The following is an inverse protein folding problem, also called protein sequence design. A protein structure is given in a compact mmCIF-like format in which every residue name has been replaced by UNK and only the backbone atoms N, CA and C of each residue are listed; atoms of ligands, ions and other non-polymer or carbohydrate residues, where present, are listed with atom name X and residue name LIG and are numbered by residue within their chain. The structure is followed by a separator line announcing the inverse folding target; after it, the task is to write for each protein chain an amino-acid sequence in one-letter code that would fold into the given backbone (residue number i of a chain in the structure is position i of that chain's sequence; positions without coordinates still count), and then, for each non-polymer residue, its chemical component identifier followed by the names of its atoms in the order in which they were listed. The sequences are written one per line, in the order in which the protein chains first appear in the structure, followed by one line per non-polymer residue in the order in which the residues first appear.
data_IF_312857755521
#
_entry.id   IF_312857755521
#
_cell.length_a   1.000
_cell.length_b   1.000
_cell.length_c   1.000
_cell.angle_alpha   90.00
_cell.angle_beta   90.00
_cell.angle_gamma   90.00
#
_symmetry.space_group_name_H-M   'P 1'
#
loop_
_entity.id
_entity.type
_entity.pdbx_description
1 polymer ?
#
# COMPACT_ATOMS: atom_id res chain seq x y z
N UNK A 1 -9.17 -36.18 -40.49
CA UNK A 1 -7.99 -35.98 -41.46
C UNK A 1 -9.12 -35.03 -42.25
N UNK A 2 -8.86 -33.60 -41.89
CA UNK A 2 -9.79 -32.71 -42.78
C UNK A 2 -8.31 -31.51 -43.70
N UNK A 3 -8.28 -32.01 -44.74
CA UNK A 3 -7.34 -31.49 -45.53
C UNK A 3 -7.98 -30.16 -45.45
N UNK A 4 -7.13 -28.96 -45.47
CA UNK A 4 -6.95 -27.41 -45.64
C UNK A 4 -6.66 -27.48 -46.75
N UNK A 5 -7.68 -27.48 -47.99
CA UNK A 5 -7.40 -27.01 -49.62
C UNK A 5 -8.39 -25.72 -49.54
N UNK A 6 -7.83 -24.82 -49.05
CA UNK A 6 -7.84 -23.71 -50.59
C UNK A 6 -6.67 -22.80 -49.90
N UNK A 7 -5.72 -22.56 -51.41
CA UNK A 7 -4.94 -21.49 -51.46
C UNK A 7 -5.26 -20.48 -52.28
N UNK A 8 -6.19 -19.70 -51.58
CA UNK A 8 -6.62 -18.54 -51.68
C UNK A 8 -7.20 -17.74 -50.26
N UNK A 9 -6.14 -16.97 -49.80
CA UNK A 9 -6.23 -16.21 -48.68
C UNK A 9 -5.19 -16.20 -47.56
N UNK A 10 -3.75 -16.37 -48.31
CA UNK A 10 -2.69 -15.66 -47.00
C UNK A 10 -2.44 -14.39 -47.42
N UNK A 11 -2.75 -13.15 -48.14
CA UNK A 11 -2.52 -12.05 -47.56
C UNK A 11 -2.92 -11.67 -46.36
N UNK A 12 -2.10 -12.14 -45.39
CA UNK A 12 -2.06 -11.36 -44.04
C UNK A 12 -2.09 -9.94 -43.94
N UNK A 13 -3.61 -9.59 -43.93
CA UNK A 13 -3.75 -8.31 -43.75
C UNK A 13 -3.04 -7.19 -42.66
N UNK A 14 -1.95 -6.87 -42.88
CA UNK A 14 -0.49 -6.27 -42.22
C UNK A 14 -1.66 -4.98 -40.95
N UNK A 15 -2.93 -4.70 -41.28
CA UNK A 15 -4.06 -4.25 -40.54
C UNK A 15 -5.41 -4.77 -39.57
N UNK A 16 -5.14 -6.29 -39.94
CA UNK A 16 -5.76 -6.76 -39.01
C UNK A 16 -5.26 -6.64 -37.53
N UNK A 17 -6.48 -6.13 -36.49
CA UNK A 17 -6.75 -5.98 -35.44
C UNK A 17 -5.77 -7.48 -34.43
N UNK A 18 -4.45 -7.74 -33.99
CA UNK A 18 -3.80 -8.41 -33.45
C UNK A 18 -5.06 -9.20 -32.35
N UNK A 19 -5.21 -10.45 -32.60
CA UNK A 19 -6.17 -11.26 -31.29
C UNK A 19 -5.84 -11.37 -29.98
N UNK A 20 -6.62 -11.30 -28.87
CA UNK A 20 -6.84 -11.35 -27.66
C UNK A 20 -5.92 -12.57 -27.45
N UNK A 21 -5.10 -12.21 -26.43
CA UNK A 21 -3.93 -13.21 -26.15
C UNK A 21 -2.63 -13.30 -27.02
N UNK A 22 -2.11 -12.36 -28.02
CA UNK A 22 -1.09 -12.15 -28.43
C UNK A 22 0.18 -11.59 -28.03
N UNK A 23 1.10 -11.53 -27.79
CA UNK A 23 1.88 -10.91 -26.99
C UNK A 23 2.98 -9.24 -27.44
N UNK A 24 1.78 -8.53 -27.29
CA UNK A 24 2.01 -7.13 -28.18
C UNK A 24 3.13 -6.75 -27.13
N UNK A 25 3.64 -5.76 -27.97
CA UNK A 25 4.38 -4.60 -26.24
C UNK A 25 3.42 -3.70 -26.00
N UNK A 26 4.13 -3.44 -25.20
CA UNK A 26 3.01 -2.12 -24.42
C UNK A 26 2.98 -0.80 -25.51
N UNK A 27 1.91 -0.14 -25.85
CA UNK A 27 1.51 0.65 -26.89
C UNK A 27 3.01 1.81 -26.98
N UNK A 28 2.95 2.69 -25.60
CA UNK A 28 4.04 3.38 -24.92
C UNK A 28 6.01 3.50 -25.26
N UNK A 29 5.73 2.02 -25.49
CA UNK A 29 7.07 1.23 -24.75
C UNK A 29 8.24 2.36 -26.14
N UNK A 30 7.83 2.66 -27.36
CA UNK A 30 8.76 2.93 -28.19
C UNK A 30 9.04 4.50 -27.08
N UNK A 31 8.14 5.18 -27.28
CA UNK A 31 8.10 6.63 -26.54
C UNK A 31 8.79 6.56 -24.88
N UNK A 32 8.39 5.34 -24.03
CA UNK A 32 9.70 5.24 -22.87
C UNK A 32 10.80 4.61 -23.25
N UNK A 33 11.62 3.96 -24.06
CA UNK A 33 13.15 3.90 -24.90
C UNK A 33 13.75 5.27 -25.15
N UNK A 34 12.58 6.26 -25.94
CA UNK A 34 13.21 6.96 -26.61
C UNK A 34 12.96 8.28 -26.27
N UNK A 35 12.50 8.70 -24.70
CA UNK A 35 12.20 9.71 -23.62
C UNK A 35 10.97 10.83 -23.96
N UNK A 36 10.52 9.79 -25.17
CA UNK A 36 9.50 10.78 -25.82
C UNK A 36 8.26 10.83 -24.75
N UNK A 37 7.98 9.94 -23.74
CA UNK A 37 7.16 9.65 -23.04
C UNK A 37 6.65 10.59 -22.05
N UNK A 38 5.92 11.71 -21.89
CA UNK A 38 6.04 13.02 -21.06
C UNK A 38 5.40 11.99 -19.44
N UNK A 39 6.10 12.74 -18.66
CA UNK A 39 5.38 12.39 -17.43
C UNK A 39 5.36 13.83 -17.05
N UNK A 40 4.68 13.81 -15.24
CA UNK A 40 3.76 15.20 -14.99
C UNK A 40 4.88 16.36 -14.75
N UNK A 41 6.41 16.15 -14.66
CA UNK A 41 7.57 16.83 -14.58
C UNK A 41 7.99 17.42 -15.73
N UNK A 42 7.79 16.57 -16.64
CA UNK A 42 8.06 16.77 -18.34
C UNK A 42 7.16 17.77 -18.87
N UNK A 43 5.68 18.16 -18.38
CA UNK A 43 4.88 19.28 -18.53
C UNK A 43 5.42 20.73 -19.34
N UNK A 44 4.79 21.33 -20.07
CA UNK A 44 5.90 22.69 -20.23
C UNK A 44 5.01 23.54 -19.21
N UNK A 45 6.14 24.22 -18.36
CA UNK A 45 5.30 24.97 -17.46
C UNK A 45 4.90 25.99 -17.69
N UNK A 46 3.68 26.55 -17.20
CA UNK A 46 2.60 28.06 -17.61
C UNK A 46 3.31 28.94 -17.11
N UNK A 47 3.71 30.24 -17.82
CA UNK A 47 4.27 31.41 -17.70
C UNK A 47 3.90 31.75 -16.15
N UNK A 48 4.65 32.30 -15.51
CA UNK A 48 4.69 32.73 -13.78
C UNK A 48 4.21 31.44 -13.04
N UNK A 49 4.73 30.30 -13.20
CA UNK A 49 4.78 28.98 -12.68
C UNK A 49 5.78 28.89 -11.20
N UNK A 50 4.82 28.85 -10.41
CA UNK A 50 5.59 29.09 -8.88
C UNK A 50 5.73 27.68 -8.16
N UNK A 51 6.79 27.33 -7.54
CA UNK A 51 6.66 26.18 -6.90
C UNK A 51 6.59 25.75 -5.44
N UNK A 52 6.13 24.78 -4.84
CA UNK A 52 5.70 24.24 -3.42
C UNK A 52 6.75 23.39 -3.23
N UNK A 53 6.80 23.36 -1.64
CA UNK A 53 7.85 22.69 -0.81
C UNK A 53 6.89 22.88 0.41
N UNK A 54 6.39 21.51 1.32
CA UNK A 54 6.16 21.49 2.16
C UNK A 54 6.98 21.02 3.48
N UNK A 55 7.09 22.10 4.53
CA UNK A 55 7.84 22.09 5.78
C UNK A 55 7.21 20.93 6.70
N UNK A 56 7.91 19.99 6.74
CA UNK A 56 8.01 18.58 7.72
C UNK A 56 8.34 18.57 9.50
N UNK A 57 7.75 18.34 10.22
CA UNK A 57 7.40 18.39 11.37
C UNK A 57 8.82 17.24 11.65
N UNK A 58 9.92 17.53 13.03
CA UNK A 58 10.97 16.73 13.15
C UNK A 58 10.27 15.92 14.43
N UNK A 59 8.86 15.73 14.73
CA UNK A 59 8.65 14.88 15.88
C UNK A 59 7.49 13.79 15.81
N UNK A 60 7.60 12.85 16.09
CA UNK A 60 6.93 11.85 16.12
C UNK A 60 5.41 11.70 16.51
N UNK A 61 5.50 12.62 18.01
CA UNK A 61 4.09 13.06 18.59
C UNK A 61 4.50 14.35 19.64
N UNK A 62 3.77 15.27 19.18
CA UNK A 62 3.89 16.68 19.83
C UNK A 62 2.74 17.57 19.45
N UNK A 63 2.01 18.29 20.71
CA UNK A 63 1.54 19.50 20.36
C UNK A 63 2.45 20.47 19.93
N UNK A 64 1.93 21.43 18.72
CA UNK A 64 2.27 22.46 18.15
C UNK A 64 2.20 23.83 19.15
N UNK A 65 3.41 24.52 19.49
CA UNK A 65 3.05 25.81 20.24
C UNK A 65 2.74 27.01 19.61
N UNK A 66 4.23 26.95 18.63
CA UNK A 66 4.56 28.20 17.67
C UNK A 66 4.78 27.41 16.60
N UNK A 67 4.78 28.24 15.18
CA UNK A 67 5.79 27.99 13.96
C UNK A 67 5.87 29.21 14.26
N UNK A 68 7.52 29.28 14.23
CA UNK A 68 8.11 30.87 13.75
C UNK A 68 8.74 30.60 11.90
N UNK A 69 8.28 31.10 11.24
CA UNK A 69 7.99 31.07 9.65
C UNK A 69 8.85 32.94 9.30
N UNK A 70 9.54 33.43 9.97
CA UNK A 70 10.13 34.88 9.33
C UNK A 70 11.08 34.75 9.22
N UNK A 71 12.17 33.84 9.53
CA UNK A 71 13.25 33.35 8.41
C UNK A 71 13.07 32.68 7.13
N UNK A 72 11.60 31.84 7.03
CA UNK A 72 11.01 31.44 5.95
C UNK A 72 10.91 32.17 4.87
N UNK A 73 9.80 33.35 5.09
CA UNK A 73 9.30 34.22 4.53
C UNK A 73 10.24 35.23 4.14
N UNK A 74 11.00 35.69 5.04
CA UNK A 74 12.61 36.39 4.04
C UNK A 74 13.46 35.50 3.42
N UNK A 75 13.42 34.09 3.24
CA UNK A 75 14.14 33.53 2.44
C UNK A 75 14.30 34.19 0.86
N UNK A 76 14.96 34.58 -0.32
CA UNK A 76 15.22 34.69 -1.22
C UNK A 76 14.47 34.24 -2.38
N UNK A 77 13.62 34.49 -3.18
CA UNK A 77 12.42 33.76 -4.16
C UNK A 77 11.47 33.64 -3.06
N UNK A 78 10.92 33.44 -2.30
CA UNK A 78 9.53 32.90 -1.59
C UNK A 78 8.71 33.79 -1.37
N UNK A 79 7.51 33.21 -1.99
CA UNK A 79 6.56 34.24 -2.62
C UNK A 79 5.28 34.61 -1.38
N UNK A 80 4.85 33.21 -0.90
CA UNK A 80 3.98 33.08 0.18
C UNK A 80 4.66 32.08 0.96
N UNK A 81 4.03 31.73 2.15
CA UNK A 81 3.97 30.83 3.10
C UNK A 81 2.74 30.22 3.75
N UNK A 82 1.97 29.20 3.78
CA UNK A 82 0.74 28.81 3.88
C UNK A 82 0.63 27.68 4.90
N UNK A 83 -0.35 28.00 6.24
CA UNK A 83 -0.06 26.86 7.75
C UNK A 83 -2.03 26.48 7.27
N UNK A 84 -1.89 25.50 7.91
CA UNK A 84 -3.71 25.09 7.80
C UNK A 84 -4.74 26.04 8.06
N UNK A 85 -4.61 27.31 8.30
CA UNK A 85 -5.50 28.34 8.54
C UNK A 85 -5.71 29.49 7.42
N UNK A 86 -5.03 29.03 6.69
CA UNK A 86 -4.86 29.89 4.87
C UNK A 86 -5.84 28.54 4.18
N UNK A 87 -5.98 27.57 4.23
CA UNK A 87 -6.72 26.24 3.75
C UNK A 87 -8.55 27.01 3.62
N UNK A 88 -8.74 27.47 2.50
CA UNK A 88 -10.08 27.97 2.14
C UNK A 88 -11.07 27.32 2.79
N UNK A 89 -11.22 25.94 2.32
CA UNK A 89 -12.20 24.72 2.96
C UNK A 89 -12.21 23.74 4.23
N UNK A 90 -12.00 22.37 3.75
CA UNK A 90 -11.81 21.49 4.84
C UNK A 90 -10.18 21.48 4.49
N UNK A 91 -9.21 21.18 5.70
CA UNK A 91 -8.71 20.70 6.18
C UNK A 91 -8.06 19.33 6.55
N UNK A 92 -8.23 18.05 5.39
CA UNK A 92 -9.04 17.15 5.34
C UNK A 92 -8.43 16.18 4.07
N UNK A 93 -7.46 15.41 3.97
CA UNK A 93 -7.23 14.64 2.60
C UNK A 93 -7.18 13.29 2.88
N UNK A 94 -8.25 12.53 3.93
CA UNK A 94 -8.18 11.07 4.71
C UNK A 94 -9.69 10.81 3.46
N UNK A 95 -8.89 9.41 2.80
CA UNK A 95 -9.68 8.82 2.00
C UNK A 95 -11.20 8.23 2.26
N UNK A 96 -11.09 7.85 3.78
CA UNK A 96 -11.91 6.98 4.44
C UNK A 96 -12.86 7.57 5.58
N UNK A 97 -11.82 7.90 6.60
CA UNK A 97 -12.35 8.56 7.64
C UNK A 97 -11.45 10.53 7.50
N UNK A 98 -12.33 11.25 7.95
CA UNK A 98 -11.61 12.67 8.02
C UNK A 98 -10.69 12.76 9.34
N UNK A 99 -9.50 12.11 9.24
CA UNK A 99 -8.58 11.71 10.28
C UNK A 99 -7.31 11.69 9.90
N UNK A 100 -6.75 12.68 8.38
CA UNK A 100 -6.35 12.64 8.25
C UNK A 100 -5.68 14.12 7.46
N UNK A 101 -5.06 15.29 7.82
CA UNK A 101 -5.05 16.61 8.05
C UNK A 101 -3.84 16.95 6.31
N UNK A 102 -4.80 17.71 5.68
CA UNK A 102 -3.82 18.30 4.97
C UNK A 102 -1.66 18.69 5.17
N UNK A 103 -2.45 19.73 6.06
CA UNK A 103 -1.37 20.54 7.12
C UNK A 103 -1.57 20.60 8.66
N UNK A 104 -0.94 19.96 9.40
CA UNK A 104 -1.41 19.50 10.95
C UNK A 104 -0.88 21.16 11.63
N UNK A 105 -2.26 21.21 12.28
CA UNK A 105 -2.72 22.39 13.18
C UNK A 105 -2.07 22.46 14.49
N UNK A 106 -2.70 21.80 15.25
CA UNK A 106 -2.20 21.93 16.54
C UNK A 106 -1.00 20.62 17.09
N UNK A 107 -1.75 19.51 16.71
CA UNK A 107 -0.76 18.37 16.92
C UNK A 107 -0.21 17.35 15.93
N UNK A 108 0.66 17.21 16.00
CA UNK A 108 1.84 16.37 15.28
C UNK A 108 1.54 14.92 15.60
N UNK A 109 1.29 13.94 15.00
CA UNK A 109 1.48 12.31 14.87
C UNK A 109 2.16 11.43 14.25
N UNK A 110 3.13 12.28 13.36
CA UNK A 110 4.27 10.95 13.25
C UNK A 110 5.46 12.24 12.75
N UNK A 111 6.81 12.18 12.37
CA UNK A 111 7.98 12.38 12.02
C UNK A 111 7.96 12.54 10.33
N UNK A 112 8.28 13.85 10.03
CA UNK A 112 7.57 14.27 8.55
C UNK A 112 6.42 14.77 8.34
N UNK A 113 5.45 15.12 8.94
CA UNK A 113 3.84 15.43 9.01
C UNK A 113 4.30 16.93 8.61
N UNK A 114 3.54 17.73 7.34
CA UNK A 114 3.25 18.68 6.57
C UNK A 114 2.59 19.31 7.58
N UNK A 115 2.98 20.56 8.23
CA UNK A 115 2.92 21.48 9.28
C UNK A 115 2.64 22.81 8.37
N UNK A 116 3.54 22.93 6.91
CA UNK A 116 3.21 24.34 6.81
C UNK A 116 3.53 24.05 5.10
N UNK A 117 3.81 24.87 3.87
CA UNK A 117 3.94 24.89 2.89
C UNK A 117 4.72 26.03 2.34
N UNK A 118 5.68 26.00 1.94
CA UNK A 118 6.52 27.62 1.02
C UNK A 118 6.38 27.32 -0.67
N UNK A 119 5.83 28.39 -0.72
CA UNK A 119 5.45 29.02 -2.33
C UNK A 119 6.76 30.00 -3.04
N UNK A 120 7.42 29.40 -3.55
CA UNK A 120 8.65 30.12 -4.20
C UNK A 120 8.78 29.87 -5.92
N UNK A 121 9.48 31.13 -6.14
CA UNK A 121 9.75 31.38 -7.48
C UNK A 121 10.77 30.32 -8.67
N UNK A 122 11.26 29.09 -7.92
CA UNK A 122 11.56 28.12 -8.01
C UNK A 122 12.46 27.15 -6.84
N UNK A 123 11.53 26.05 -7.68
CA UNK A 123 11.90 24.49 -6.83
C UNK A 123 12.99 24.49 -5.42
N UNK A 124 13.87 24.84 -5.93
CA UNK A 124 15.44 24.48 -4.77
C UNK A 124 15.16 26.35 -4.24
N UNK A 125 14.53 27.17 -4.52
CA UNK A 125 14.16 28.38 -3.13
C UNK A 125 13.02 27.65 -2.01
N UNK A 126 12.01 26.90 -3.10
CA UNK A 126 11.04 27.05 -2.05
C UNK A 126 11.60 25.71 -0.70
N UNK A 127 12.24 24.38 -1.28
CA UNK A 127 12.99 23.48 -0.65
C UNK A 127 13.98 23.98 0.23
N UNK A 128 15.18 25.04 0.00
CA UNK A 128 15.94 25.60 0.63
C UNK A 128 14.91 26.46 2.42
N UNK A 129 14.34 27.22 1.92
CA UNK A 129 13.43 27.89 2.72
C UNK A 129 12.33 27.22 3.12
N UNK A 130 11.76 26.32 2.88
CA UNK A 130 11.11 25.03 3.74
C UNK A 130 12.33 24.37 5.12
N UNK A 131 13.83 24.34 5.02
CA UNK A 131 14.33 24.19 6.34
C UNK A 131 15.09 25.62 7.34
N UNK A 132 14.24 26.35 6.71
CA UNK A 132 14.69 27.58 8.09
C UNK A 132 13.71 27.84 8.82
N UNK A 133 12.69 26.95 8.95
CA UNK A 133 11.39 27.28 10.17
C UNK A 133 11.65 26.85 11.45
N UNK A 134 11.47 27.58 12.47
CA UNK A 134 11.94 27.12 13.82
C UNK A 134 10.65 26.80 14.44
N UNK A 135 10.27 25.34 15.09
CA UNK A 135 8.95 24.90 15.31
C UNK A 135 9.20 24.84 17.07
N UNK A 136 8.57 25.65 17.64
CA UNK A 136 8.40 25.11 19.16
C UNK A 136 6.79 23.96 19.02
N UNK A 137 7.05 22.64 19.80
CA UNK A 137 6.62 21.45 20.18
C UNK A 137 6.72 21.61 21.35
N UNK A 138 5.38 20.99 21.76
CA UNK A 138 5.77 19.84 23.06
C UNK A 138 5.78 18.63 22.67
N UNK A 139 6.36 17.43 23.22
CA UNK A 139 6.67 16.09 22.42
C UNK A 139 5.92 15.42 23.92
N UNK A 140 4.77 14.58 22.97
CA UNK A 140 3.84 13.84 23.54
C UNK A 140 4.17 12.34 23.57
N UNK A 141 3.72 11.79 24.95
CA UNK A 141 3.99 10.24 24.77
C UNK A 141 3.70 9.26 23.28
N UNK A 142 4.69 8.62 22.35
CA UNK A 142 4.36 8.41 21.32
C UNK A 142 4.34 6.53 20.92
N UNK A 143 3.49 6.17 21.09
CA UNK A 143 3.29 4.64 20.43
C UNK A 143 4.09 4.55 18.85
N UNK A 144 4.74 3.59 18.85
CA UNK A 144 5.63 3.37 17.76
C UNK A 144 5.40 1.92 17.39
N UNK A 145 5.16 1.03 18.00
CA UNK A 145 4.79 -0.18 17.30
C UNK A 145 4.21 -0.75 17.78
N UNK A 146 3.80 -2.34 17.02
CA UNK A 146 2.71 -2.96 17.13
C UNK A 146 2.36 -3.46 18.61
N UNK A 147 3.21 -3.66 19.37
CA UNK A 147 3.31 -3.97 20.45
C UNK A 147 2.69 -3.00 21.55
N UNK A 148 3.37 -1.71 21.83
CA UNK A 148 2.49 -1.00 22.44
C UNK A 148 1.15 -0.14 22.38
N UNK A 149 1.05 -0.59 20.68
CA UNK A 149 -0.20 -0.18 20.42
C UNK A 149 -1.12 -1.05 20.57
N UNK A 150 -1.21 -2.39 21.18
CA UNK A 150 -1.87 -3.76 21.21
C UNK A 150 -2.23 -2.86 22.82
N UNK A 151 -0.95 -2.59 23.42
CA UNK A 151 -0.62 -3.35 25.30
C UNK A 151 -1.64 -1.93 25.48
N UNK A 152 -1.76 -0.59 24.60
CA UNK A 152 -2.50 0.32 24.67
C UNK A 152 -3.97 0.57 24.09
N UNK A 153 -4.39 -0.54 23.69
CA UNK A 153 -6.30 -0.77 22.68
C UNK A 153 -6.00 0.24 21.97
N UNK A 154 -4.74 0.74 20.99
CA UNK A 154 -4.84 1.87 20.01
C UNK A 154 -5.34 1.64 18.89
N UNK A 155 -6.17 1.77 18.47
CA UNK A 155 -6.45 1.32 17.69
C UNK A 155 -7.45 2.42 16.13
N UNK A 156 -6.82 2.72 14.91
CA UNK A 156 -7.31 3.63 14.12
C UNK A 156 -8.78 3.27 13.60
N UNK A 157 -9.47 1.85 13.62
CA UNK A 157 -10.50 1.64 13.20
C UNK A 157 -10.62 0.02 14.32
N UNK A 158 -12.30 -0.04 14.53
CA UNK A 158 -12.22 -1.05 15.90
C UNK A 158 -11.60 -2.49 14.98
N UNK A 159 -11.80 -3.24 16.37
CA UNK A 159 -11.29 -4.54 15.82
C UNK A 159 -12.32 -5.55 15.00
N UNK A 160 -11.68 -6.21 14.41
CA UNK A 160 -12.97 -7.12 13.64
C UNK A 160 -12.23 -8.89 13.81
N UNK A 161 -13.53 -9.57 14.11
CA UNK A 161 -13.27 -11.23 14.20
C UNK A 161 -14.06 -12.19 12.95
N UNK A 162 -13.35 -13.06 12.39
CA UNK A 162 -14.08 -13.84 11.74
C UNK A 162 -13.90 -15.12 12.90
N UNK A 163 -15.10 -15.63 12.61
CA UNK A 163 -15.08 -17.33 12.68
C UNK A 163 -16.06 -18.27 11.57
N UNK A 164 -15.17 -18.86 11.99
CA UNK A 164 -15.67 -20.86 11.56
C UNK A 164 -15.68 -21.35 12.27
N UNK A 165 -16.86 -22.89 12.36
CA UNK A 165 -16.46 -24.03 13.70
C UNK A 165 -16.17 -23.37 15.12
N UNK A 166 -15.73 -24.42 15.57
CA UNK A 166 -15.25 -24.25 16.78
C UNK A 166 -13.62 -24.39 16.93
N UNK A 167 -13.06 -23.29 16.86
CA UNK A 167 -11.55 -22.96 16.71
C UNK A 167 -11.37 -23.83 18.45
N UNK A 168 -11.63 -23.80 19.45
CA UNK A 168 -11.69 -23.59 21.05
C UNK A 168 -11.28 -25.54 20.90
N UNK A 169 -12.47 -26.03 20.74
CA UNK A 169 -12.92 -27.19 20.38
C UNK A 169 -11.56 -28.43 19.73
N UNK A 170 -11.33 -27.42 18.89
CA UNK A 170 -10.99 -28.19 17.80
C UNK A 170 -9.28 -27.72 18.10
N UNK A 171 -8.74 -27.19 18.83
CA UNK A 171 -7.57 -26.98 19.17
C UNK A 171 -7.33 -27.94 20.63
N UNK A 172 -8.03 -27.90 21.44
CA UNK A 172 -8.08 -29.30 22.24
C UNK A 172 -8.19 -30.09 21.77
N UNK A 173 -8.80 -31.09 21.51
CA UNK A 173 -8.89 -32.35 20.58
C UNK A 173 -7.81 -32.43 19.60
N UNK A 174 -7.20 -31.96 19.30
CA UNK A 174 -5.85 -32.23 18.22
C UNK A 174 -4.93 -33.35 18.69
N UNK A 175 -4.15 -34.05 18.42
CA UNK A 175 -3.11 -34.85 18.83
C UNK A 175 -2.17 -34.01 19.06
N UNK A 176 -1.91 -33.07 17.56
CA UNK A 176 -0.47 -32.44 17.55
C UNK A 176 -0.99 -30.79 17.91
N UNK A 177 -0.33 -29.99 18.69
CA UNK A 177 -1.01 -28.27 18.54
C UNK A 177 0.49 -27.61 19.13
N UNK A 178 0.85 -26.88 18.12
CA UNK A 178 1.66 -25.72 18.06
C UNK A 178 1.60 -24.53 18.22
N UNK A 179 2.31 -23.19 19.11
CA UNK A 179 1.57 -21.87 18.76
C UNK A 179 3.41 -21.10 18.48
N UNK A 180 2.83 -20.00 17.96
CA UNK A 180 4.23 -18.75 17.23
C UNK A 180 3.48 -17.74 17.29
N UNK A 181 4.52 -17.16 16.92
CA UNK A 181 4.91 -15.51 16.64
C UNK A 181 5.81 -15.54 15.34
N UNK A 182 5.23 -14.72 14.01
CA UNK A 182 6.03 -13.95 13.25
C UNK A 182 6.02 -12.46 13.02
N UNK A 183 6.44 -11.68 12.42
CA UNK A 183 6.53 -10.57 12.37
C UNK A 183 7.29 -9.87 10.63
N UNK A 184 6.36 -9.50 9.87
CA UNK A 184 6.33 -9.40 8.44
C UNK A 184 6.42 -7.40 8.22
N UNK A 185 7.84 -6.86 8.19
CA UNK A 185 8.43 -5.82 7.82
C UNK A 185 7.24 -5.16 7.09
N UNK A 186 7.03 -3.94 6.74
CA UNK A 186 6.72 -2.55 5.94
C UNK A 186 7.18 -2.59 4.37
N UNK A 187 7.24 -2.40 3.69
CA UNK A 187 7.76 -1.84 2.17
C UNK A 187 7.36 -0.52 1.99
N UNK A 188 8.25 0.13 0.94
CA UNK A 188 7.99 1.46 0.51
C UNK A 188 7.58 0.97 -1.42
N UNK A 189 6.90 1.40 -1.87
CA UNK A 189 6.58 1.85 -3.13
C UNK A 189 7.56 1.65 -3.95
N UNK A 190 8.42 2.55 -3.49
CA UNK A 190 9.36 3.20 -4.14
C UNK A 190 9.41 3.07 -5.96
N UNK A 191 8.09 4.21 -6.47
CA UNK A 191 7.77 4.32 -7.77
C UNK A 191 8.96 5.09 -7.82
N UNK A 192 9.46 5.15 -9.68
CA UNK A 192 10.76 5.43 -10.05
C UNK A 192 10.41 7.29 -10.02
N UNK A 193 8.95 7.55 -10.64
CA UNK A 193 8.40 9.34 -10.40
C UNK A 193 7.70 9.05 -8.94
N UNK A 194 8.58 10.06 -8.32
CA UNK A 194 7.36 10.28 -6.88
C UNK A 194 6.16 10.97 -7.02
N UNK A 195 6.13 11.70 -5.69
CA UNK A 195 4.39 12.27 -5.34
C UNK A 195 4.92 13.62 -6.64
N UNK A 196 3.90 14.01 -7.41
CA UNK A 196 4.08 15.24 -8.03
C UNK A 196 2.37 16.21 -8.31
N UNK A 197 2.37 16.64 -8.06
CA UNK A 197 0.87 17.81 -8.35
C UNK A 197 1.59 19.02 -8.97
N UNK A 198 0.71 19.81 -10.39
CA UNK A 198 0.96 20.58 -11.36
C UNK A 198 -0.54 21.47 -11.21
N UNK A 199 -0.92 22.34 -10.19
CA UNK A 199 -2.21 23.21 -10.01
C UNK A 199 -2.60 24.17 -10.87
N UNK A 200 -3.35 24.19 -11.78
CA UNK A 200 -3.42 25.61 -12.71
C UNK A 200 -4.48 26.62 -12.15
N UNK A 201 -4.74 27.26 -12.10
CA UNK A 201 -5.99 28.21 -11.89
C UNK A 201 -6.72 28.31 -13.25
N UNK A 202 -7.88 28.36 -13.24
CA UNK A 202 -8.79 28.64 -14.66
C UNK A 202 -9.61 30.15 -14.61
N UNK A 203 -10.45 29.92 -14.98
CA UNK A 203 -11.66 31.35 -15.15
C UNK A 203 -13.14 31.04 -13.95
N UNK A 204 -13.40 31.81 -13.04
CA UNK A 204 -14.29 31.86 -12.08
C UNK A 204 -14.48 31.00 -11.59
N UNK A 205 -12.90 30.51 -10.97
CA UNK A 205 -12.50 29.91 -9.40
C UNK A 205 -12.08 28.48 -10.03
N UNK A 206 -12.30 28.53 -11.23
CA UNK A 206 -11.59 26.30 -12.06
C UNK A 206 -10.32 26.23 -11.40
N UNK A 207 -10.26 25.29 -10.98
CA UNK A 207 -9.11 24.55 -10.56
C UNK A 207 -8.53 23.29 -11.96
N UNK A 208 -7.05 23.04 -12.63
CA UNK A 208 -7.16 22.07 -13.23
C UNK A 208 -5.59 21.39 -12.54
N UNK A 209 -5.86 20.59 -12.22
CA UNK A 209 -4.41 19.66 -11.74
C UNK A 209 -4.13 18.57 -12.28
N UNK A 210 -2.73 18.41 -12.88
CA UNK A 210 -2.23 17.33 -13.27
C UNK A 210 -1.24 16.49 -12.31
N UNK A 211 -1.34 15.79 -11.52
CA UNK A 211 -1.40 14.89 -10.50
C UNK A 211 -0.98 13.27 -11.10
N UNK A 212 0.24 12.70 -10.50
CA UNK A 212 0.57 11.67 -10.62
C UNK A 212 -0.34 10.43 -9.48
N UNK A 213 -1.19 10.33 -9.85
CA UNK A 213 -2.49 9.75 -8.91
C UNK A 213 -2.92 8.29 -9.91
N UNK A 214 -3.28 7.31 -9.48
CA UNK A 214 -3.88 6.09 -9.57
C UNK A 214 -5.68 6.39 -9.30
N UNK A 215 -6.11 7.34 -8.54
CA UNK A 215 -7.65 7.66 -8.32
C UNK A 215 -7.85 9.01 -8.68
N UNK A 216 -7.66 9.66 -9.69
CA UNK A 216 -8.00 11.01 -9.92
C UNK A 216 -9.61 11.90 -9.63
N UNK A 217 -10.65 10.70 -9.56
CA UNK A 217 -11.80 11.15 -8.86
C UNK A 217 -11.90 11.69 -7.77
N UNK A 218 -10.87 11.07 -6.53
CA UNK A 218 -10.50 11.11 -5.05
C UNK A 218 -9.63 12.26 -5.11
N UNK A 219 -8.78 12.67 -5.56
CA UNK A 219 -7.85 14.00 -6.17
C UNK A 219 -9.07 15.02 -6.36
N UNK A 220 -9.85 15.16 -7.31
CA UNK A 220 -10.84 16.25 -7.53
C UNK A 220 -11.98 16.12 -6.60
N UNK A 221 -12.33 15.03 -5.48
CA UNK A 221 -12.70 15.80 -4.38
C UNK A 221 -12.37 16.42 -3.28
N UNK A 222 -10.94 15.69 -2.82
CA UNK A 222 -10.19 16.34 -2.13
C UNK A 222 -9.69 17.61 -1.77
N UNK A 223 -9.03 18.10 -3.55
CA UNK A 223 -9.10 19.10 -3.63
C UNK A 223 -10.22 20.71 -3.73
N UNK A 224 -11.32 20.06 -4.52
CA UNK A 224 -12.66 20.62 -4.09
C UNK A 224 -13.07 21.26 -3.12
N UNK A 225 -13.10 19.99 -1.64
CA UNK A 225 -13.24 20.08 -0.12
C UNK A 225 -12.09 21.09 -0.07
N UNK A 226 -11.17 20.95 -0.48
CA UNK A 226 -10.02 22.25 0.12
C UNK A 226 -9.70 23.48 -0.21
N UNK A 227 -10.62 23.69 -0.88
CA UNK A 227 -10.69 24.74 -1.98
C UNK A 227 -11.72 25.68 -1.60
N UNK A 228 -12.65 24.79 -1.00
CA UNK A 228 -14.25 25.06 -0.85
C UNK A 228 -14.83 25.41 -2.35
N UNK A 229 -14.98 24.35 -3.25
CA UNK A 229 -15.57 25.03 -4.12
C UNK A 229 -16.21 23.40 -4.74
N UNK A 230 -17.51 23.55 -5.66
CA UNK A 230 -18.04 22.37 -6.10
C UNK A 230 -16.69 21.94 -7.15
N UNK A 231 -17.12 20.48 -7.00
CA UNK A 231 -16.55 19.52 -8.23
C UNK A 231 -16.24 19.99 -9.37
N UNK A 232 -17.35 20.11 -9.97
CA UNK A 232 -17.50 20.22 -11.07
C UNK A 232 -16.54 21.71 -11.85
N UNK A 233 -15.87 22.14 -10.62
CA UNK A 233 -15.26 23.33 -10.77
C UNK A 233 -13.55 22.98 -10.98
N UNK A 234 -13.31 21.86 -10.47
CA UNK A 234 -11.93 20.73 -10.30
C UNK A 234 -11.88 19.63 -11.43
N UNK A 235 -10.92 20.02 -12.16
CA UNK A 235 -10.12 18.93 -13.82
C UNK A 235 -9.21 18.27 -12.74
N UNK A 236 -8.80 17.14 -12.66
CA UNK A 236 -7.66 16.02 -12.32
C UNK A 236 -7.67 15.37 -13.50
N UNK A 237 -6.27 15.80 -14.24
CA UNK A 237 -5.73 14.69 -15.57
C UNK A 237 -4.54 13.77 -14.84
N UNK A 238 -4.41 12.88 -15.47
CA UNK A 238 -3.22 11.80 -14.81
C UNK A 238 -3.08 10.90 -16.20
N UNK A 239 -1.93 11.23 -17.16
CA UNK A 239 -2.25 10.62 -18.44
C UNK A 239 -0.87 9.10 -18.67
N UNK A 240 -0.61 9.14 -17.64
CA UNK A 240 0.87 8.16 -17.20
C UNK A 240 1.19 8.54 -15.77
N UNK A 241 1.69 7.37 -14.89
CA UNK A 241 2.66 7.37 -14.10
C UNK A 241 3.88 6.68 -13.97
N UNK A 242 4.92 7.02 -13.52
CA UNK A 242 6.45 6.61 -13.35
C UNK A 242 6.23 5.40 -12.19
N UNK A 243 5.29 4.44 -12.09
CA UNK A 243 5.04 3.88 -11.10
C UNK A 243 4.19 4.62 -10.18
N UNK A 244 3.16 3.26 -9.08
CA UNK A 244 2.50 3.57 -8.49
C UNK A 244 2.20 3.06 -7.43
N UNK A 245 1.99 1.34 -7.30
CA UNK A 245 2.01 0.70 -6.88
C UNK A 245 1.21 0.36 -5.41
N UNK A 246 0.04 1.18 -5.38
CA UNK A 246 -1.18 1.52 -4.27
C UNK A 246 -0.29 2.43 -3.71
N UNK A 247 0.31 3.49 -3.64
CA UNK A 247 0.86 4.26 -3.35
C UNK A 247 0.60 5.39 -3.57
N UNK A 248 -0.37 5.73 -4.93
CA UNK A 248 -0.66 6.88 -5.75
C UNK A 248 -2.55 7.02 -5.70
N UNK A 249 -2.57 5.45 -5.01
CA UNK A 249 -3.90 5.52 -4.76
C UNK A 249 -4.58 6.83 -3.81
N UNK A 250 -4.35 7.03 -2.60
CA UNK A 250 -5.13 8.13 -1.70
C UNK A 250 -3.83 9.19 -1.19
N UNK A 251 -2.70 8.55 -1.34
CA UNK A 251 -1.57 9.01 -0.62
C UNK A 251 -1.11 10.51 -1.64
N UNK A 252 -1.36 10.35 -3.19
CA UNK A 252 -1.58 11.75 -3.49
C UNK A 252 -1.73 13.03 -3.44
N UNK A 253 -3.34 13.02 -2.55
CA UNK A 253 -3.66 14.39 -2.40
C UNK A 253 -3.38 15.29 -1.43
N UNK A 254 -2.49 14.85 -0.22
CA UNK A 254 -2.03 15.95 0.44
C UNK A 254 -1.21 16.61 -0.72
N UNK A 255 -0.68 16.71 -2.04
CA UNK A 255 0.50 17.33 -2.84
C UNK A 255 -0.33 18.15 -3.74
N UNK A 256 -1.78 17.44 -4.30
CA UNK A 256 -2.93 17.73 -4.81
C UNK A 256 -3.39 18.75 -4.29
N UNK A 257 -3.37 18.85 -2.82
CA UNK A 257 -4.31 19.91 -2.49
C UNK A 257 -3.34 20.95 -1.88
N UNK A 258 -2.24 20.70 -1.22
CA UNK A 258 -1.06 21.89 -1.24
C UNK A 258 -0.98 22.54 -2.51
N UNK A 259 -0.82 21.89 -3.82
CA UNK A 259 -0.49 22.56 -5.05
C UNK A 259 -1.75 23.49 -5.15
N UNK A 260 -3.19 22.90 -4.72
CA UNK A 260 -4.04 23.62 -5.67
C UNK A 260 -4.70 24.76 -4.52
N UNK A 261 -4.67 24.67 -3.28
CA UNK A 261 -4.54 26.18 -2.42
C UNK A 261 -3.73 27.23 -2.48
N UNK A 262 -2.06 26.43 -2.69
CA UNK A 262 -1.50 27.85 -3.12
C UNK A 262 -1.92 28.31 -4.37
N UNK A 263 -2.20 27.72 -5.38
CA UNK A 263 -2.35 28.28 -6.73
C UNK A 263 -3.97 29.08 -6.73
N UNK A 264 -5.22 28.82 -6.02
CA UNK A 264 -5.94 29.72 -5.94
C UNK A 264 -5.38 30.99 -5.55
N UNK A 265 -5.19 30.60 -4.35
CA UNK A 265 -4.57 31.85 -3.25
C UNK A 265 -3.50 32.92 -4.03
N UNK A 266 -2.66 32.32 -4.76
CA UNK A 266 -1.69 33.58 -5.59
C UNK A 266 -2.27 33.65 -6.83
N UNK A 267 -3.41 33.01 -7.39
CA UNK A 267 -4.14 33.49 -8.98
C UNK A 267 -2.78 32.49 -9.82
N UNK A 268 -1.82 31.81 -9.84
CA UNK A 268 -0.65 31.70 -10.22
C UNK A 268 -0.74 29.89 -10.40
N UNK A 269 -0.23 29.24 -11.29
CA UNK A 269 0.05 28.16 -11.25
C UNK A 269 0.88 27.48 -10.53
N UNK A 270 1.08 26.22 -9.78
CA UNK A 270 1.94 25.78 -8.61
C UNK A 270 2.20 24.47 -8.85
N UNK A 271 3.29 24.23 -8.74
CA UNK A 271 4.16 22.52 -9.27
C UNK A 271 5.06 22.24 -7.72
N UNK A 272 4.55 21.23 -7.64
CA UNK A 272 4.54 20.69 -6.20
C UNK A 272 5.38 19.34 -6.78
N UNK A 273 6.54 19.04 -6.38
CA UNK A 273 7.45 18.24 -7.16
C UNK A 273 8.16 17.62 -5.80
N UNK A 274 8.21 16.83 -5.10
CA UNK A 274 8.71 15.99 -3.77
C UNK A 274 10.13 15.27 -4.07
N UNK A 275 11.11 15.55 -3.25
CA UNK A 275 12.33 15.06 -3.17
C UNK A 275 12.18 13.57 -2.70
N UNK A 276 13.04 12.44 -3.07
CA UNK A 276 12.50 11.11 -2.65
C UNK A 276 12.14 11.04 -0.81
N UNK A 277 13.38 11.51 0.08
CA UNK A 277 13.37 11.83 1.36
C UNK A 277 11.84 12.12 1.97
N UNK A 278 11.48 13.33 1.62
CA UNK A 278 10.24 13.89 2.21
C UNK A 278 9.14 13.32 1.31
N UNK A 279 9.08 12.33 0.33
CA UNK A 279 8.25 11.42 -0.46
C UNK A 279 8.02 10.22 0.41
N UNK A 280 9.20 9.75 1.07
CA UNK A 280 9.56 8.65 2.02
C UNK A 280 8.79 9.14 3.87
N UNK A 281 9.11 10.26 3.76
CA UNK A 281 8.83 10.84 5.16
C UNK A 281 7.46 10.88 4.97
N UNK A 282 6.48 11.28 3.89
CA UNK A 282 5.18 11.92 4.23
C UNK A 282 4.15 10.40 3.56
N UNK A 283 4.64 9.81 2.73
CA UNK A 283 3.35 8.84 2.64
C UNK A 283 3.80 7.71 2.95
N UNK A 284 2.98 7.09 3.32
CA UNK A 284 2.32 6.04 3.72
C UNK A 284 2.84 4.51 2.76
N UNK A 285 3.38 3.35 3.36
CA UNK A 285 3.70 2.43 3.02
C UNK A 285 3.11 1.06 2.95
N UNK A 286 3.40 -0.48 2.74
CA UNK A 286 3.10 -1.92 3.16
C UNK A 286 2.96 -1.36 4.87
N UNK A 287 1.82 -2.18 4.89
CA UNK A 287 1.57 -2.33 6.57
C UNK A 287 2.14 -3.42 7.34
N UNK A 288 2.79 -3.28 7.97
CA UNK A 288 3.78 -4.24 9.03
C UNK A 288 2.87 -5.01 9.70
N UNK A 289 3.16 -6.42 10.16
CA UNK A 289 1.95 -7.30 10.49
C UNK A 289 2.75 -8.04 11.44
N UNK A 290 2.55 -7.85 13.08
CA UNK A 290 2.73 -8.89 14.19
C UNK A 290 1.60 -10.45 13.62
N UNK A 291 1.82 -11.34 13.73
CA UNK A 291 1.33 -12.48 13.86
C UNK A 291 1.28 -13.65 14.26
N UNK A 292 0.33 -13.23 15.60
CA UNK A 292 0.36 -14.47 16.79
C UNK A 292 -0.38 -15.53 15.75
N UNK A 293 -0.04 -16.96 16.17
CA UNK A 293 -1.05 -18.15 15.90
C UNK A 293 -0.70 -19.16 16.43
N UNK A 294 -1.54 -20.20 16.61
CA UNK A 294 -2.24 -21.20 17.65
C UNK A 294 -3.10 -22.16 16.85
N UNK A 295 -2.20 -23.71 16.44
CA UNK A 295 -2.68 -24.93 15.40
C UNK A 295 -2.66 -25.87 15.98
N UNK A 296 -3.91 -26.92 15.98
CA UNK A 296 -4.00 -27.98 16.40
C UNK A 296 -4.22 -28.71 15.00
N UNK A 297 -3.27 -30.22 14.63
CA UNK A 297 -3.46 -30.69 13.45
C UNK A 297 -3.18 -32.65 14.22
N UNK A 298 -3.09 -33.40 13.10
CA UNK A 298 -3.21 -34.72 13.05
C UNK A 298 -1.76 -35.34 12.98
N UNK A 299 -1.62 -36.06 12.96
CA UNK A 299 -0.35 -37.37 12.67
C UNK A 299 0.09 -36.85 11.13
N UNK A 300 -0.64 -36.45 10.31
CA UNK A 300 -0.83 -36.50 8.80
C UNK A 300 -0.55 -35.00 8.53
N UNK A 301 -0.56 -34.29 9.08
CA UNK A 301 -0.60 -32.75 9.08
C UNK A 301 -1.71 -32.29 8.63
N UNK A 302 -2.88 -32.70 8.58
CA UNK A 302 -3.94 -32.36 8.25
C UNK A 302 -4.78 -31.21 9.43
N UNK A 303 -4.70 -29.68 9.17
CA UNK A 303 -5.17 -28.83 10.06
C UNK A 303 -6.79 -29.09 10.18
N UNK A 304 -6.59 -29.18 12.03
CA UNK A 304 -8.34 -29.62 12.80
C UNK A 304 -8.57 -28.15 12.86
N UNK A 305 -7.59 -27.25 13.66
CA UNK A 305 -8.33 -25.95 13.97
C UNK A 305 -6.98 -25.04 14.06
N UNK A 306 -7.50 -23.46 13.92
CA UNK A 306 -6.47 -22.51 13.67
C UNK A 306 -6.81 -21.70 14.18
N UNK A 307 -6.09 -20.89 15.35
CA UNK A 307 -6.34 -19.46 16.10
C UNK A 307 -5.28 -18.30 15.55
N UNK A 308 -6.05 -16.92 14.96
CA UNK A 308 -4.05 -15.95 14.17
C UNK A 308 -5.31 -14.97 15.04
N UNK A 309 -4.28 -14.16 15.46
CA UNK A 309 -4.26 -13.05 15.90
C UNK A 309 -3.55 -11.80 14.89
N UNK A 310 -3.95 -11.09 13.91
CA UNK A 310 -3.10 -10.37 13.13
C UNK A 310 -3.00 -9.09 13.32
N UNK A 311 -2.10 -8.51 14.02
CA UNK A 311 -1.84 -7.25 14.48
C UNK A 311 -1.22 -6.48 13.22
N UNK A 312 -1.69 -5.41 12.46
CA UNK A 312 -1.20 -4.56 11.50
C UNK A 312 -0.82 -2.96 12.10
N UNK A 313 0.67 -2.77 11.67
CA UNK A 313 0.76 -1.23 11.76
C UNK A 313 0.12 -0.34 10.63
N UNK A 314 -0.94 0.74 11.28
CA UNK A 314 -2.16 1.05 10.34
C UNK A 314 -1.30 2.77 9.98
N UNK A 315 -0.61 3.05 11.38
CA UNK A 315 -0.32 4.66 11.10
C UNK A 315 -1.32 5.48 12.03
N UNK A 316 -1.11 6.76 12.03
CA UNK A 316 -1.97 7.55 13.02
C UNK A 316 -2.89 7.67 11.86
N UNK A 317 -3.27 8.07 11.03
CA UNK A 317 -5.24 7.75 10.45
C UNK A 317 -5.36 6.51 9.54
N UNK A 318 -6.59 6.44 9.43
CA UNK A 318 -6.82 4.82 8.92
C UNK A 318 -6.91 4.99 7.50
N UNK A 319 -6.39 5.75 6.76
CA UNK A 319 -6.13 5.52 5.38
C UNK A 319 -7.24 4.20 4.43
N UNK A 320 -6.70 3.35 3.43
CA UNK A 320 -6.80 2.01 3.19
C UNK A 320 -6.47 1.07 4.40
N UNK A 321 -6.83 1.55 5.62
CA UNK A 321 -6.13 0.67 6.89
C UNK A 321 -7.29 -0.78 6.54
N UNK A 322 -8.60 -0.26 6.62
CA UNK A 322 -9.62 -1.21 6.92
C UNK A 322 -9.55 -2.00 6.23
N UNK A 323 -10.13 -2.14 4.94
CA UNK A 323 -9.43 -3.10 3.61
C UNK A 323 -8.40 -3.46 3.01
N UNK A 324 -7.92 -3.20 3.72
CA UNK A 324 -6.01 -3.62 3.77
C UNK A 324 -6.35 -5.15 4.69
N UNK A 325 -6.59 -4.29 5.59
CA UNK A 325 -6.58 -5.91 7.30
C UNK A 325 -7.65 -6.93 6.86
N UNK A 326 -8.91 -6.33 6.24
CA UNK A 326 -10.05 -7.43 5.61
C UNK A 326 -9.59 -8.53 4.65
N UNK A 327 -8.57 -7.41 3.78
CA UNK A 327 -8.15 -8.39 2.65
C UNK A 327 -7.05 -9.91 3.39
N UNK A 328 -6.30 -9.35 4.52
CA UNK A 328 -5.31 -9.84 5.07
C UNK A 328 -6.67 -10.91 5.61
N UNK A 329 -7.38 -11.21 6.40
CA UNK A 329 -8.15 -11.86 6.33
C UNK A 329 -9.21 -13.02 5.60
N UNK A 330 -9.60 -12.35 4.90
CA UNK A 330 -9.88 -13.13 3.80
C UNK A 330 -9.27 -14.09 2.90
N UNK A 331 -7.61 -13.91 3.23
CA UNK A 331 -6.66 -14.31 2.45
C UNK A 331 -5.66 -15.07 3.54
N UNK A 332 -6.03 -15.05 4.66
CA UNK A 332 -5.52 -15.92 6.09
C UNK A 332 -5.70 -17.48 5.73
N UNK A 333 -6.49 -18.44 5.17
CA UNK A 333 -6.89 -19.03 4.77
C UNK A 333 -5.79 -19.81 3.70
N UNK A 334 -5.40 -18.84 2.44
CA UNK A 334 -4.24 -19.00 1.61
C UNK A 334 -5.55 -20.22 0.39
N UNK A 335 -5.04 -21.12 0.42
CA UNK A 335 -5.63 -21.88 -0.68
C UNK A 335 -5.75 -23.48 0.23
N UNK A 336 -5.84 -23.33 1.77
CA UNK A 336 -5.91 -24.62 2.57
C UNK A 336 -7.42 -24.36 3.13
N UNK A 337 -8.33 -25.43 2.90
CA UNK A 337 -9.83 -25.33 3.72
C UNK A 337 -9.37 -25.82 5.50
N UNK A 338 -10.00 -24.32 6.28
CA UNK A 338 -9.94 -24.47 7.69
C UNK A 338 -11.23 -24.81 7.90
N UNK A 339 -11.59 -25.68 8.70
CA UNK A 339 -13.00 -26.11 9.18
C UNK A 339 -13.61 -25.82 10.02
N UNK A 340 -12.41 -25.29 11.15
CA UNK A 340 -12.34 -24.58 12.71
C UNK A 340 -11.05 -23.40 12.50
N UNK A 341 -11.50 -22.44 12.23
CA UNK A 341 -10.64 -21.04 12.32
C UNK A 341 -11.27 -20.10 13.11
N UNK A 342 -10.36 -19.28 14.06
CA UNK A 342 -10.71 -17.74 14.61
C UNK A 342 -9.69 -17.06 13.86
N UNK A 343 -9.80 -15.82 13.48
CA UNK A 343 -9.39 -14.48 13.38
C UNK A 343 -9.64 -13.59 13.86
N UNK A 344 -8.71 -12.75 14.76
CA UNK A 344 -8.96 -11.79 14.92
C UNK A 344 -7.70 -10.59 14.39
N UNK A 345 -8.64 -9.38 13.58
CA UNK A 345 -8.04 -8.44 13.25
C UNK A 345 -7.59 -7.15 13.71
N UNK A 346 -6.33 -6.46 14.50
CA UNK A 346 -5.99 -5.71 15.11
C UNK A 346 -5.74 -4.11 14.38
N UNK A 347 -6.12 -3.19 14.20
CA UNK A 347 -5.95 -2.08 13.39
C UNK A 347 -5.19 -0.94 13.58
N UNK A 348 -3.72 -1.53 14.73
CA UNK A 348 -2.89 -0.37 15.73
C UNK A 348 -2.73 1.14 14.60
N UNK A 349 -3.02 2.25 15.64
CA UNK A 349 -2.47 3.27 15.44
C UNK A 349 -1.13 3.33 16.06
N UNK A 350 -0.32 4.22 15.78
CA UNK A 350 0.59 4.35 15.86
C UNK A 350 1.58 5.83 14.93
N UNK A 351 2.27 6.67 15.85
CA UNK A 351 2.66 7.67 15.56
C UNK A 351 3.86 7.72 14.71
N UNK A 352 3.12 7.08 13.45
CA UNK A 352 3.91 7.32 12.12
C UNK A 352 3.20 7.46 10.98
N UNK A 353 3.43 7.65 9.38
CA UNK A 353 2.87 7.72 8.20
C UNK A 353 1.91 6.89 8.46
N UNK A 354 0.59 7.39 7.75
CA UNK A 354 -0.68 6.44 7.59
C UNK A 354 -0.38 5.56 6.27
N UNK A 355 -0.17 3.88 6.74
CA UNK A 355 0.29 3.17 5.76
C UNK A 355 -1.04 2.83 5.02
N UNK A 356 -0.74 2.87 3.57
CA UNK A 356 -1.42 2.62 2.76
C UNK A 356 -1.68 1.27 1.73
N UNK A 357 -2.58 1.38 0.62
CA UNK A 357 -1.91 0.28 -0.33
C UNK A 357 -0.82 -0.15 -1.03
N UNK A 358 -0.25 -1.69 -0.70
CA UNK A 358 0.32 -1.81 -2.12
C UNK A 358 0.41 -3.03 -2.22
N UNK A 359 0.78 -3.41 -3.62
CA UNK A 359 0.01 -3.98 -4.80
C UNK A 359 -0.15 -5.72 -3.59
N UNK A 360 -1.21 -6.40 -3.54
CA UNK A 360 -1.72 -7.37 -2.50
C UNK A 360 -1.98 -6.93 -1.95
N UNK A 361 -2.39 -6.14 -1.23
CA UNK A 361 -3.50 -5.23 -0.24
C UNK A 361 -3.37 -5.51 1.24
N UNK A 362 -2.28 -6.74 1.29
CA UNK A 362 -3.38 -7.34 2.59
C UNK A 362 -2.90 -8.66 2.81
N UNK A 363 -2.94 -9.24 1.20
CA UNK A 363 -2.92 -10.72 0.69
C UNK A 363 -1.81 -11.47 1.15
N UNK A 364 -0.96 -10.57 0.78
CA UNK A 364 0.42 -11.26 1.13
C UNK A 364 0.87 -11.39 2.74
N UNK A 365 0.26 -10.57 3.60
CA UNK A 365 0.63 -10.74 4.94
C UNK A 365 -0.42 -11.75 5.54
N UNK A 366 -1.76 -11.82 4.84
CA UNK A 366 -2.56 -12.83 5.46
C UNK A 366 -1.92 -14.42 4.93
N UNK A 367 -1.71 -14.58 3.75
CA UNK A 367 -1.27 -15.89 2.88
C UNK A 367 -0.22 -16.03 4.01
N UNK A 368 1.33 -15.00 4.21
CA UNK A 368 2.06 -15.48 4.75
C UNK A 368 1.83 -16.45 6.36
N UNK A 369 0.75 -15.64 6.91
CA UNK A 369 0.29 -16.74 8.30
C UNK A 369 0.04 -18.27 8.22
N UNK A 370 -1.05 -18.59 7.32
CA UNK A 370 -0.77 -20.33 6.98
C UNK A 370 0.36 -20.27 6.75
N UNK A 371 0.92 -19.85 5.64
CA UNK A 371 2.26 -20.48 4.81
C UNK A 371 3.26 -21.14 6.09
N UNK A 372 3.32 -20.19 6.93
CA UNK A 372 4.24 -20.27 7.94
C UNK A 372 3.82 -21.46 8.92
N UNK A 373 2.26 -21.83 9.54
CA UNK A 373 1.97 -22.77 10.38
C UNK A 373 1.98 -23.94 9.20
N UNK A 374 1.75 -24.44 7.78
CA UNK A 374 1.94 -25.55 7.08
C UNK A 374 3.73 -25.56 7.24
N UNK A 375 4.50 -24.70 6.97
CA UNK A 375 5.85 -25.10 7.14
C UNK A 375 6.28 -25.42 8.37
N UNK A 376 5.50 -24.95 9.85
CA UNK A 376 5.99 -25.24 11.14
C UNK A 376 5.60 -26.87 11.13
N UNK A 377 4.35 -27.21 10.61
CA UNK A 377 3.74 -28.62 10.95
C UNK A 377 4.70 -29.76 10.17
N UNK A 378 4.83 -29.59 8.96
CA UNK A 378 6.31 -30.20 8.22
C UNK A 378 7.13 -30.61 9.25
N UNK A 379 7.78 -29.43 10.00
CA UNK A 379 8.87 -29.30 10.18
C UNK A 379 8.30 -30.02 11.80
N UNK A 380 7.80 -30.08 12.10
CA UNK A 380 7.26 -30.97 13.37
C UNK A 380 7.40 -32.32 13.36
N UNK A 381 6.30 -32.50 11.93
CA UNK A 381 6.10 -34.04 11.77
C UNK A 381 7.40 -34.73 10.93
N UNK A 382 8.30 -33.97 10.91
CA UNK A 382 9.46 -34.64 9.74
C UNK A 382 9.01 -35.03 8.57
N UNK A 383 7.91 -34.07 7.97
CA UNK A 383 7.20 -34.32 6.24
C UNK A 383 7.18 -33.73 5.68
N UNK A 384 7.10 -33.39 4.03
CA UNK A 384 7.70 -32.75 2.96
C UNK A 384 6.63 -31.83 2.87
N UNK A 385 6.88 -30.75 3.08
CA UNK A 385 6.15 -29.33 3.27
C UNK A 385 5.08 -29.39 2.02
N UNK A 386 5.52 -29.91 1.18
CA UNK A 386 4.54 -29.76 -0.01
C UNK A 386 3.48 -31.43 -0.10
N UNK A 387 3.54 -32.14 0.77
CA UNK A 387 3.05 -32.94 0.93
C UNK A 387 1.76 -32.39 1.64
N UNK A 388 2.12 -31.87 3.05
CA UNK A 388 1.66 -31.05 4.10
C UNK A 388 -0.07 -30.49 3.37
N UNK A 389 1.10 -29.44 2.43
CA UNK A 389 0.06 -28.58 1.81
C UNK A 389 -1.28 -29.08 0.90
N UNK A 390 -0.77 -30.18 -0.24
CA UNK A 390 -1.64 -30.62 -0.96
C UNK A 390 -2.80 -31.44 -0.13
N UNK A 391 -2.24 -32.28 0.97
CA UNK A 391 -3.41 -32.21 2.33
C UNK A 391 -4.32 -31.57 2.51
N UNK A 392 -4.12 -30.45 2.55
CA UNK A 392 -4.83 -29.01 3.10
C UNK A 392 -5.64 -28.25 2.01
N UNK A 393 -5.09 -28.36 0.76
CA UNK A 393 -5.92 -27.81 -0.13
C UNK A 393 -7.40 -27.91 0.14
N UNK A 394 -8.02 -26.88 -0.21
CA UNK A 394 -10.03 -26.57 -0.63
C UNK A 394 -9.89 -27.40 -2.20
N UNK A 395 -10.66 -28.50 -1.73
CA UNK A 395 -11.20 -29.76 -2.87
C UNK A 395 -11.68 -31.00 -2.24
N UNK A 396 -12.78 -31.41 -2.90
CA UNK A 396 -13.32 -32.93 -2.31
C UNK A 396 -14.75 -32.62 -1.76
N UNK A 397 -15.07 -33.27 -1.19
CA UNK A 397 -16.59 -33.43 -0.40
C UNK A 397 -16.78 -32.31 0.52
N UNK A 398 -17.30 -31.66 0.45
CA UNK A 398 -17.79 -30.89 1.30
C UNK A 398 -16.21 -29.53 1.89
N UNK A 399 -15.68 -29.81 1.08
CA UNK A 399 -14.43 -28.79 1.35
C UNK A 399 -13.89 -27.32 0.29
N UNK A 400 -15.11 -26.89 0.07
CA UNK A 400 -15.37 -26.36 -1.25
C UNK A 400 -15.90 -24.52 -0.28
N UNK A 401 -15.95 -23.88 0.46
CA UNK A 401 -16.33 -23.24 0.97
C UNK A 401 -15.25 -22.17 1.97
N UNK A 402 -14.84 -21.08 1.62
CA UNK A 402 -13.80 -20.63 2.57
C UNK A 402 -14.29 -19.67 3.90
N UNK A 403 -13.66 -19.50 4.66
CA UNK A 403 -13.99 -18.77 5.98
C UNK A 403 -15.18 -18.00 6.87
N UNK A 404 -15.40 -16.97 5.58
CA UNK A 404 -16.19 -16.12 5.00
C UNK A 404 -17.13 -16.17 4.11
N UNK A 405 -17.44 -17.81 3.64
CA UNK A 405 -19.15 -18.49 3.16
C UNK A 405 -18.61 -18.41 1.47
N UNK A 406 -18.31 -17.50 1.33
CA UNK A 406 -18.18 -17.92 -0.31
C UNK A 406 -17.11 -19.40 -1.07
N UNK A 407 -18.08 -19.67 -1.65
CA UNK A 407 -17.77 -21.32 -2.28
C UNK A 407 -16.74 -20.98 -3.18
N UNK A 408 -15.56 -22.05 -3.26
CA UNK A 408 -14.67 -21.79 -4.23
C UNK A 408 -14.82 -23.14 -5.34
N UNK A 409 -15.48 -22.39 -6.41
CA UNK A 409 -15.53 -23.13 -7.70
C UNK A 409 -14.44 -23.38 -8.51
N UNK A 410 -14.06 -24.39 -9.38
CA UNK A 410 -13.14 -24.37 -10.50
C UNK A 410 -11.62 -24.97 -9.56
N UNK A 411 -11.75 -25.80 -9.01
CA UNK A 411 -10.62 -26.29 -7.81
C UNK A 411 -9.16 -27.12 -8.76
N UNK A 412 -8.56 -25.90 -9.25
CA UNK A 412 -7.30 -26.22 -10.20
C UNK A 412 -6.06 -26.49 -9.48
N UNK A 413 -6.10 -26.09 -8.42
CA UNK A 413 -4.68 -26.08 -7.51
C UNK A 413 -4.06 -27.55 -7.14
N UNK A 414 -4.99 -28.29 -7.22
CA UNK A 414 -3.63 -29.81 -7.33
C UNK A 414 -3.03 -30.20 -8.27
N UNK A 415 -4.38 -30.25 -9.15
CA UNK A 415 -3.10 -30.18 -10.93
C UNK A 415 -2.07 -29.62 -11.22
N UNK A 416 -2.74 -27.96 -10.74
CA UNK A 416 -1.34 -26.92 -10.74
C UNK A 416 -0.23 -27.21 -9.99
N UNK A 417 -0.62 -28.28 -9.11
CA UNK A 417 1.07 -27.90 -7.76
C UNK A 417 1.74 -29.45 -7.95
N UNK A 418 0.86 -30.30 -8.99
CA UNK A 418 1.69 -31.65 -9.03
C UNK A 418 2.08 -31.32 -10.65
N UNK A 419 1.51 -30.32 -11.42
CA UNK A 419 2.34 -30.11 -12.49
C UNK A 419 3.55 -29.50 -12.43
N UNK A 420 3.48 -28.41 -11.54
CA UNK A 420 4.60 -27.77 -11.62
C UNK A 420 5.96 -28.60 -10.43
N UNK A 421 5.41 -29.73 -9.48
CA UNK A 421 6.23 -30.72 -9.08
C UNK A 421 7.34 -30.96 -9.90
N UNK A 422 6.63 -31.58 -10.96
CA UNK A 422 7.31 -32.79 -12.00
C UNK A 422 7.90 -31.43 -13.15
N UNK A 423 7.49 -30.64 -13.15
CA UNK A 423 8.07 -29.97 -14.80
C UNK A 423 9.75 -28.98 -13.42
N UNK A 424 9.44 -28.68 -12.64
CA UNK A 424 10.65 -28.05 -11.66
C UNK A 424 11.61 -29.16 -11.01
N UNK A 425 10.96 -30.31 -11.59
CA UNK A 425 11.85 -31.53 -10.98
C UNK A 425 11.93 -31.64 -9.23
N UNK A 426 11.01 -30.98 -8.51
CA UNK A 426 10.95 -30.86 -6.94
C UNK A 426 11.91 -31.53 -6.22
N UNK A 427 10.77 -33.24 -6.04
CA UNK A 427 11.74 -33.78 -5.36
C UNK A 427 12.90 -34.46 -5.58
N UNK A 428 13.38 -34.48 -7.02
CA UNK A 428 15.15 -34.54 -7.47
C UNK A 428 15.92 -33.41 -6.28
N UNK A 429 15.76 -32.27 -6.78
CA UNK A 429 16.34 -31.35 -6.39
C UNK A 429 16.26 -31.22 -4.83
N UNK A 430 14.85 -31.41 -3.98
CA UNK A 430 15.26 -31.87 -2.71
C UNK A 430 16.40 -32.85 -2.30
N UNK A 431 16.52 -34.22 -2.87
CA UNK A 431 17.48 -35.28 -3.07
C UNK A 431 18.69 -34.70 -3.08
N UNK A 432 19.27 -33.96 -3.67
CA UNK A 432 19.97 -33.23 -4.50
C UNK A 432 20.43 -32.23 -3.76
N UNK A 433 19.77 -31.20 -2.73
CA UNK A 433 20.00 -30.22 -1.74
C UNK A 433 20.43 -30.75 -0.40
N UNK A 434 19.72 -32.03 -0.28
CA UNK A 434 20.11 -33.04 0.99
C UNK A 434 21.50 -33.09 1.00
N UNK A 435 21.99 -34.08 -0.16
CA UNK A 435 23.03 -34.45 -0.33
C UNK A 435 23.98 -33.07 0.15
N UNK A 436 23.83 -31.82 -1.15
CA UNK A 436 24.46 -30.87 -0.70
C UNK A 436 25.13 -30.18 0.64
N UNK A 437 23.79 -30.34 1.23
CA UNK A 437 23.88 -29.82 2.78
C UNK A 437 24.42 -30.62 3.51
N UNK A 438 24.59 -31.70 3.09
CA UNK A 438 24.99 -32.75 4.33
C UNK A 438 26.98 -32.99 3.92
N UNK A 439 27.40 -32.55 2.92
CA UNK A 439 28.92 -32.33 2.40
C UNK A 439 29.75 -30.82 2.94
N UNK A 440 28.18 -29.59 3.05
CA UNK A 440 28.91 -28.43 2.94
C UNK A 440 28.55 -28.11 4.47
N UNK A 441 29.99 -28.06 5.33
CA UNK A 441 29.59 -26.96 6.58
C UNK A 441 28.95 -25.56 7.21
N UNK A 442 29.25 -24.89 5.89
CA UNK A 442 29.01 -23.61 5.68
C UNK A 442 28.32 -22.71 4.84
N UNK A 443 28.30 -23.20 3.64
CA UNK A 443 26.96 -22.82 2.66
C UNK A 443 25.88 -23.88 2.67
N UNK A 444 24.69 -23.44 2.49
CA UNK A 444 23.42 -24.34 2.28
C UNK A 444 22.88 -23.75 1.68
N UNK A 445 21.47 -24.44 0.93
CA UNK A 445 21.01 -24.64 0.01
C UNK A 445 19.16 -24.90 0.37
N UNK A 446 17.98 -24.44 -0.09
CA UNK A 446 17.01 -24.44 0.74
C UNK A 446 16.20 -24.71 -0.30
#
# INVERSE_FOLDING_TARGET
MNRLTDAFTAEVDADAPAPVGAPLPHESAQLHVTGAARYIDDLPELAGTLHAAPGLSPHAHARLRSIDLAAVRASPGVVDVLLAADIPGLNDCGPVLRDDPILAADEVQYLGQPIFVVVAESRRAALRAARRATVVAEPLPAVLSIDDAVAAESWVLPPVNLLRGDAAAALSAAPHRLSGRMRLGGQEQFYLEGQISYACPGEDGQMKVFCSTQHPTEMQHAVAHALHVPAHDVTVECRRMGGGFGGKESQSAVFACLAAVAAQRLGRPVKLRVDRDDDMLITGKRHDFRIDYDVGFDADGLIRGVRFELASRCGFSADLSGPVNDRAVFHADNAYYLDAVAIRSLRCKTHTQSNTAFRGFGGPQGMMAIETVVDRIAQHLGLDPLDVRLRNLYGGEGRDTTPYGMRVDEVVLPDLMRQLERSSQYRERRAQIARFNARQPIVKRG
#
